data_IF_733599237811
#
_entry.id   IF_733599237811
#
_cell.length_a   1.000
_cell.length_b   1.000
_cell.length_c   1.000
_cell.angle_alpha   90.00
_cell.angle_beta   90.00
_cell.angle_gamma   90.00
#
_symmetry.space_group_name_H-M   'P 1'
#
loop_
_entity.id
_entity.type
_entity.pdbx_description
1 polymer ?
#
# COMPACT_ATOMS: atom_id res chain seq x y z
N UNK A 1 -0.28 16.27 -16.09
CA UNK A 1 0.81 15.33 -15.30
C UNK A 1 0.68 13.96 -15.54
N UNK A 2 1.97 13.57 -15.38
CA UNK A 2 2.36 12.31 -14.89
C UNK A 2 2.55 11.64 -13.65
N UNK A 3 2.03 11.10 -13.10
CA UNK A 3 2.18 10.48 -11.45
C UNK A 3 3.88 10.08 -11.59
N UNK A 4 4.16 10.22 -10.34
CA UNK A 4 5.95 9.89 -10.19
C UNK A 4 5.83 9.29 -8.86
N UNK A 5 6.97 8.52 -9.05
CA UNK A 5 7.45 7.72 -7.66
C UNK A 5 7.52 8.58 -6.41
N UNK A 6 8.12 9.64 -6.14
CA UNK A 6 8.14 10.40 -5.45
C UNK A 6 6.79 11.46 -5.21
N UNK A 7 6.10 11.56 -6.17
CA UNK A 7 4.52 11.88 -5.82
C UNK A 7 3.83 11.12 -4.97
N UNK A 8 3.96 9.99 -5.31
CA UNK A 8 3.04 8.84 -4.52
C UNK A 8 3.35 8.68 -3.03
N UNK A 9 4.91 8.60 -3.04
CA UNK A 9 5.82 8.55 -1.66
C UNK A 9 5.17 9.74 -0.94
N UNK A 10 5.17 10.83 -1.93
CA UNK A 10 4.81 12.34 -1.08
C UNK A 10 2.79 12.40 -0.30
N UNK A 11 2.66 11.78 -1.20
CA UNK A 11 1.00 11.28 -1.09
C UNK A 11 0.82 10.35 0.30
N UNK A 12 1.54 9.23 0.27
CA UNK A 12 1.57 8.40 1.45
C UNK A 12 2.09 9.51 2.87
N UNK A 13 3.48 9.69 2.56
CA UNK A 13 3.58 10.09 4.02
C UNK A 13 3.23 11.82 4.26
N UNK A 14 1.94 12.16 3.67
CA UNK A 14 0.98 13.41 3.93
C UNK A 14 0.00 12.70 4.92
N UNK A 15 -0.58 11.71 4.10
CA UNK A 15 -1.82 10.81 4.63
C UNK A 15 -1.29 10.09 6.18
N UNK A 16 0.00 9.69 6.43
CA UNK A 16 0.32 8.96 7.53
C UNK A 16 0.57 9.96 8.32
N UNK A 17 0.76 11.28 8.14
CA UNK A 17 1.08 12.18 8.92
C UNK A 17 -0.23 12.76 10.15
N UNK A 18 -0.78 12.92 8.64
CA UNK A 18 -2.45 13.80 8.88
C UNK A 18 -3.15 12.46 9.67
N UNK A 19 -2.90 11.32 9.98
CA UNK A 19 -3.16 10.27 10.65
C UNK A 19 -2.44 10.39 12.01
N UNK A 20 -1.53 10.91 12.54
CA UNK A 20 -1.02 10.80 13.20
C UNK A 20 0.41 9.37 13.28
N UNK A 21 0.51 9.04 12.05
CA UNK A 21 1.39 7.95 12.34
C UNK A 21 3.17 8.50 12.80
N UNK A 22 3.30 8.00 13.85
CA UNK A 22 4.80 8.72 14.03
C UNK A 22 6.17 7.56 14.08
N UNK A 23 7.45 7.83 13.81
CA UNK A 23 8.51 7.25 13.72
C UNK A 23 8.62 6.66 12.70
N UNK A 24 8.70 7.12 11.50
CA UNK A 24 8.84 6.28 9.89
C UNK A 24 10.10 5.71 9.88
N UNK A 25 10.03 4.58 9.75
CA UNK A 25 11.32 3.67 8.99
C UNK A 25 10.87 3.43 8.16
N UNK A 26 11.92 3.79 7.16
CA UNK A 26 11.90 2.81 5.65
C UNK A 26 13.00 2.10 5.82
N UNK A 27 11.95 0.57 5.49
CA UNK A 27 13.06 -0.32 5.14
C UNK A 27 12.47 -0.29 3.66
N UNK A 28 13.94 -0.42 2.57
CA UNK A 28 14.05 -0.74 0.79
C UNK A 28 14.44 -2.22 0.91
N UNK A 29 13.66 -3.06 1.08
CA UNK A 29 13.98 -4.14 0.24
C UNK A 29 13.60 -4.49 -0.74
N UNK A 30 14.63 -5.05 -1.50
CA UNK A 30 14.16 -5.27 -3.11
C UNK A 30 13.16 -5.63 -3.53
N UNK A 31 12.51 -4.83 -4.62
CA UNK A 31 11.54 -5.17 -4.72
C UNK A 31 10.38 -3.79 -5.12
N UNK A 32 9.75 -3.68 -3.82
CA UNK A 32 8.99 -3.03 -3.46
C UNK A 32 9.57 -1.86 -1.91
N UNK A 33 9.29 -0.89 -2.09
CA UNK A 33 9.56 0.39 -0.91
C UNK A 33 8.52 -0.20 0.02
N UNK A 34 9.14 -0.54 1.35
CA UNK A 34 7.95 -0.78 2.20
C UNK A 34 8.64 -0.15 3.52
N UNK A 35 7.80 0.92 4.10
CA UNK A 35 7.55 1.35 5.03
C UNK A 35 7.38 0.72 6.42
N UNK A 36 8.13 0.37 7.37
CA UNK A 36 7.59 0.01 8.76
C UNK A 36 7.59 1.24 9.58
N UNK A 37 6.39 1.15 10.58
CA UNK A 37 6.21 2.74 11.37
C UNK A 37 5.63 2.36 12.47
N UNK A 38 5.74 2.95 13.37
CA UNK A 38 5.10 2.57 14.77
C UNK A 38 3.87 3.84 15.04
N UNK A 39 3.03 3.26 14.79
CA UNK A 39 1.56 3.93 15.37
C UNK A 39 0.81 3.56 16.40
N UNK A 40 1.10 4.63 17.83
CA UNK A 40 0.59 4.04 19.17
C UNK A 40 0.94 3.14 19.83
N UNK A 41 2.16 2.69 19.21
CA UNK A 41 3.27 1.65 20.04
C UNK A 41 2.89 -0.06 19.41
N UNK A 42 2.16 -0.06 18.07
CA UNK A 42 1.88 -0.69 17.37
C UNK A 42 2.72 -0.49 15.75
N UNK A 43 3.73 -1.70 15.51
CA UNK A 43 4.54 -1.91 14.45
C UNK A 43 3.42 -1.98 13.31
N UNK A 44 3.37 -0.94 12.64
CA UNK A 44 2.36 -1.20 11.20
C UNK A 44 3.44 -1.21 10.01
N UNK A 45 3.38 -2.70 8.76
CA UNK A 45 3.96 -2.18 7.72
C UNK A 45 3.36 -1.83 6.94
N UNK A 46 4.11 -1.07 6.03
CA UNK A 46 3.07 -0.21 4.74
C UNK A 46 4.03 -0.39 3.46
N UNK A 47 3.44 -0.95 2.56
CA UNK A 47 3.92 -1.06 0.79
C UNK A 47 3.24 -0.22 0.01
N UNK A 48 4.24 0.54 -0.61
CA UNK A 48 3.91 1.34 -1.79
C UNK A 48 3.97 0.43 -3.14
N UNK A 49 2.99 0.73 -4.10
CA UNK A 49 3.32 0.21 -5.29
C UNK A 49 3.00 0.73 -6.43
N UNK A 50 4.24 1.71 -6.62
CA UNK A 50 4.02 1.85 -7.95
C UNK A 50 4.02 1.45 -9.40
N UNK A 51 2.90 1.91 -10.14
CA UNK A 51 2.25 1.40 -11.19
C UNK A 51 2.34 2.31 -12.35
N UNK A 52 3.96 2.83 -12.50
CA UNK A 52 4.15 3.44 -13.19
C UNK A 52 4.13 3.86 -14.74
N UNK A 53 4.41 2.05 -14.73
CA UNK A 53 4.63 1.74 -16.59
C UNK A 53 3.46 0.91 -16.99
N UNK A 54 3.06 0.58 -18.64
CA UNK A 54 2.13 -0.04 -18.73
C UNK A 54 1.65 -1.53 -18.32
N UNK A 55 1.91 -1.70 -17.20
CA UNK A 55 1.68 -3.02 -16.85
C UNK A 55 0.30 -2.91 -16.30
N UNK A 56 -0.69 -4.53 -16.19
CA UNK A 56 -1.75 -4.31 -15.45
C UNK A 56 -1.76 -3.73 -13.99
N UNK A 57 -2.43 -3.33 -13.48
CA UNK A 57 -2.27 -2.52 -12.51
C UNK A 57 -2.47 -4.06 -11.06
N UNK A 58 -3.72 -4.82 -11.69
CA UNK A 58 -3.78 -6.67 -11.15
C UNK A 58 -2.63 -7.33 -10.92
N UNK A 59 -1.74 -7.24 -11.91
CA UNK A 59 -0.55 -7.65 -11.81
C UNK A 59 0.40 -7.36 -10.57
N UNK A 60 0.50 -5.94 -10.54
CA UNK A 60 1.30 -5.31 -9.38
C UNK A 60 0.39 -5.63 -8.16
N UNK A 61 -0.84 -5.57 -8.23
CA UNK A 61 -1.58 -5.73 -7.30
C UNK A 61 -1.14 -7.32 -6.47
N UNK A 62 -1.13 -8.54 -7.54
CA UNK A 62 -1.47 -9.55 -6.85
C UNK A 62 0.05 -9.77 -6.24
N UNK A 63 1.02 -9.31 -7.04
CA UNK A 63 2.25 -9.14 -5.97
C UNK A 63 2.53 -8.52 -5.53
N UNK A 64 2.34 -7.15 -4.63
CA UNK A 64 2.21 -6.92 -3.57
C UNK A 64 1.48 -7.88 -2.39
N UNK A 65 0.33 -8.29 -3.01
CA UNK A 65 -0.57 -9.44 -2.10
C UNK A 65 0.54 -10.79 -1.69
N UNK A 66 1.18 -11.32 -2.35
CA UNK A 66 2.26 -12.03 -2.66
C UNK A 66 3.32 -12.07 -1.88
N UNK A 67 3.39 -10.53 -1.60
CA UNK A 67 4.55 -10.12 -0.85
C UNK A 67 4.55 -10.58 0.26
N UNK A 68 3.11 -10.02 1.04
CA UNK A 68 2.34 -10.16 2.73
C UNK A 68 2.38 -11.33 2.49
N UNK A 69 2.20 -12.58 2.28
CA UNK A 69 2.49 -14.18 2.24
C UNK A 69 4.00 -14.77 2.89
N UNK A 70 4.68 -13.77 2.06
CA UNK A 70 6.38 -14.57 2.19
C UNK A 70 7.14 -13.83 3.27
N UNK A 71 6.48 -12.80 3.34
CA UNK A 71 7.22 -11.70 4.49
C UNK A 71 7.30 -12.15 5.89
N UNK A 72 6.04 -13.23 6.35
CA UNK A 72 5.83 -13.80 7.46
C UNK A 72 5.63 -12.58 8.51
N UNK A 73 4.82 -11.82 7.84
CA UNK A 73 4.11 -10.49 8.87
C UNK A 73 5.43 -10.86 9.76
N UNK A 74 6.26 -9.67 9.48
CA UNK A 74 6.75 -8.85 10.22
C UNK A 74 6.32 -7.43 11.38
N UNK A 75 5.36 -7.42 11.04
CA UNK A 75 4.59 -6.71 11.75
C UNK A 75 2.93 -6.87 12.63
N UNK A 76 3.26 -6.21 13.52
CA UNK A 76 2.10 -7.01 14.98
C UNK A 76 0.86 -7.50 14.86
N UNK A 77 -0.11 -5.68 14.04
CA UNK A 77 -1.53 -6.55 13.48
C UNK A 77 -1.93 -5.34 12.33
N UNK A 78 -1.44 -4.92 11.54
CA UNK A 78 -1.61 -4.06 10.60
C UNK A 78 -0.82 -3.68 8.95
N UNK A 79 -1.02 -4.04 8.16
CA UNK A 79 -0.56 -3.76 6.64
C UNK A 79 -1.50 -2.85 5.91
N UNK A 80 -0.96 -2.07 5.64
CA UNK A 80 -1.35 -1.18 4.43
C UNK A 80 -1.14 -0.82 3.66
N UNK A 81 -1.52 -1.14 2.05
CA UNK A 81 -0.98 -1.38 0.77
C UNK A 81 -1.39 0.14 0.19
N UNK A 82 -0.57 0.82 -0.43
CA UNK A 82 -1.16 1.99 -1.58
C UNK A 82 -0.14 2.01 -2.57
N UNK A 83 -1.06 1.87 -3.65
CA UNK A 83 -1.28 1.92 -4.65
C UNK A 83 -1.11 3.07 -5.37
N UNK A 84 -0.04 3.57 -6.64
CA UNK A 84 -0.06 4.67 -7.25
C UNK A 84 -0.15 4.06 -8.80
N UNK A 85 -1.49 5.10 -9.54
CA UNK A 85 -0.87 4.20 -11.28
C UNK A 85 -1.77 5.74 -11.61
N UNK A 86 -1.62 5.92 -12.85
CA UNK A 86 -1.76 6.67 -14.04
C UNK A 86 -3.08 6.15 -14.86
N UNK A 87 -3.32 5.08 -14.13
CA UNK A 87 -4.83 3.98 -14.87
C UNK A 87 -5.61 4.04 -13.56
N UNK A 88 -6.69 4.25 -14.41
CA UNK A 88 -8.15 4.09 -13.27
C UNK A 88 -7.96 2.58 -12.98
N UNK A 89 -8.74 2.12 -11.38
CA UNK A 89 -8.78 0.66 -11.33
C UNK A 89 -10.31 0.39 -11.76
N UNK A 90 -10.14 -0.13 -12.47
CA UNK A 90 -11.52 -1.16 -13.34
C UNK A 90 -12.20 -1.61 -11.68
N UNK A 91 -13.77 -1.95 -12.39
CA UNK A 91 -14.12 -2.87 -11.27
C UNK A 91 -13.44 -4.57 -10.82
N UNK A 92 -13.00 -4.93 -12.01
CA UNK A 92 -12.56 -6.53 -11.69
C UNK A 92 -11.18 -6.69 -11.22
N UNK A 93 -10.43 -5.26 -10.83
CA UNK A 93 -9.18 -4.90 -10.11
C UNK A 93 -9.97 -4.74 -8.71
N UNK A 94 -10.84 -4.01 -8.91
CA UNK A 94 -11.53 -3.45 -7.22
C UNK A 94 -11.87 -4.98 -6.51
N UNK A 95 -13.03 -5.83 -7.44
CA UNK A 95 -13.39 -6.97 -6.84
C UNK A 95 -12.11 -8.16 -6.48
N UNK A 96 -10.91 -7.30 -6.73
CA UNK A 96 -9.79 -8.59 -6.76
C UNK A 96 -9.41 -8.15 -4.90
N UNK A 97 -9.17 -6.49 -5.06
CA UNK A 97 -8.43 -5.80 -4.12
C UNK A 97 -9.86 -6.57 -3.01
N UNK A 98 -10.81 -5.88 -2.63
CA UNK A 98 -11.79 -6.83 -1.53
C UNK A 98 -11.77 -7.91 -1.16
N UNK A 99 -11.52 -8.60 -2.15
CA UNK A 99 -11.53 -10.29 -1.77
C UNK A 99 -10.16 -10.88 -1.32
N UNK A 100 -8.89 -9.90 -1.85
CA UNK A 100 -7.78 -10.15 -0.81
C UNK A 100 -7.63 -8.88 0.60
N UNK A 101 -8.28 -8.39 0.75
CA UNK A 101 -8.82 -7.85 2.05
C UNK A 101 -10.09 -8.88 3.08
N UNK A 102 -10.66 -9.22 2.53
CA UNK A 102 -11.57 -10.53 3.31
C UNK A 102 -10.64 -11.42 3.67
N UNK A 103 -9.94 -11.94 2.71
CA UNK A 103 -8.71 -13.24 2.78
C UNK A 103 -7.81 -13.15 4.20
N UNK A 104 -7.11 -11.67 4.02
CA UNK A 104 -6.03 -11.31 4.44
C UNK A 104 -6.59 -10.95 6.11
N UNK A 105 -7.33 -9.95 6.02
CA UNK A 105 -7.87 -9.25 7.21
C UNK A 105 -8.81 -10.17 7.79
N UNK A 106 -8.47 -10.00 9.04
CA UNK A 106 -9.08 -10.55 10.43
C UNK A 106 -9.27 -10.19 11.74
N UNK A 107 -10.27 -11.03 12.45
CA UNK A 107 -10.22 -10.34 13.98
C UNK A 107 -9.15 -9.78 14.66
N UNK A 108 -7.86 -10.23 14.36
CA UNK A 108 -6.21 -9.68 14.73
C UNK A 108 -5.47 -9.41 14.07
N UNK A 109 -5.79 -9.07 12.29
CA UNK A 109 -5.19 -8.58 11.50
C UNK A 109 -5.76 -7.63 10.50
N UNK A 110 -5.71 -6.44 11.18
CA UNK A 110 -6.18 -5.16 9.71
C UNK A 110 -5.07 -5.31 8.64
N UNK A 111 -5.96 -5.08 7.31
CA UNK A 111 -5.67 -5.32 6.49
C UNK A 111 -6.25 -3.87 5.29
N UNK A 112 -5.63 -2.88 5.05
CA UNK A 112 -6.34 -1.33 4.87
C UNK A 112 -5.30 -1.46 2.82
N UNK A 113 -6.44 -1.12 1.83
CA UNK A 113 -5.97 -0.67 0.96
C UNK A 113 -6.25 0.75 0.58
N UNK A 114 -5.65 1.55 -0.19
CA UNK A 114 -5.27 3.12 -0.62
C UNK A 114 -4.79 3.28 -1.96
N UNK A 115 -5.81 3.87 -2.93
CA UNK A 115 -5.65 4.35 -4.24
C UNK A 115 -4.98 5.72 -4.16
N UNK A 116 -3.86 6.22 -4.84
CA UNK A 116 -3.45 7.37 -5.62
C UNK A 116 -3.58 7.28 -7.10
N UNK A 117 -4.54 8.60 -7.18
CA UNK A 117 -4.96 8.60 -9.06
C UNK A 117 -3.61 9.79 -9.26
N UNK A 118 -3.74 9.40 -10.74
CA UNK A 118 -3.06 9.95 -11.87
C UNK A 118 -2.39 11.82 -11.71
N UNK A 119 -3.36 12.01 -10.45
CA UNK A 119 -2.77 13.67 -10.07
C UNK A 119 -2.06 13.73 -8.71
N UNK A 120 -1.81 12.34 -8.04
CA UNK A 120 -0.91 12.16 -6.83
C UNK A 120 -2.14 12.14 -5.39
N UNK A 121 -3.98 12.18 -5.86
CA UNK A 121 -4.80 12.52 -4.54
C UNK A 121 -4.88 10.97 -3.61
N UNK A 122 -4.90 11.02 -3.00
CA UNK A 122 -5.59 9.63 -2.37
C UNK A 122 -6.95 9.29 -2.19
N UNK A 123 -7.28 8.35 -2.74
CA UNK A 123 -8.87 7.86 -2.42
C UNK A 123 -8.39 6.29 -1.99
N UNK A 124 -9.55 6.84 -1.07
CA UNK A 124 -9.46 5.15 0.12
C UNK A 124 -10.12 4.75 -0.27
#
# INVERSE_FOLDING_TARGET
MSLSFDTILGSVKTWLTEHKFEHVVIQEPIGFPNLTMIHRDEKVAIQVVPVLNSKSIKEEIINAFGYIEKSKFSCDKRWMIFVGSNTEIDEKTEDLIYRYLDTYGSNDFELTFGYIDNIGKLIA
#
